data_IF_860746563739
#
_entry.id   IF_860746563739
#
_cell.length_a   1.000
_cell.length_b   1.000
_cell.length_c   1.000
_cell.angle_alpha   90.00
_cell.angle_beta   90.00
_cell.angle_gamma   90.00
#
_symmetry.space_group_name_H-M   'P 1'
#
loop_
_entity.id
_entity.type
_entity.pdbx_description
1 polymer ?
#
# COMPACT_ATOMS: atom_id res chain seq x y z
N UNK A 1 -6.11 -1.90 -8.00
CA UNK A 1 -6.21 -1.18 -6.63
C UNK A 1 -6.09 -1.55 -5.57
N UNK A 2 -4.70 -1.76 -4.74
CA UNK A 2 -5.34 -2.47 -3.07
C UNK A 2 -5.17 -1.11 -2.54
N UNK A 3 -6.66 -1.39 -1.87
CA UNK A 3 -6.77 -0.19 -0.46
C UNK A 3 -5.36 0.47 0.09
N UNK A 4 -5.60 1.87 0.21
CA UNK A 4 -4.67 2.21 0.92
C UNK A 4 -4.89 3.16 2.14
N UNK A 5 -4.58 2.48 3.93
CA UNK A 5 -5.27 3.24 4.73
C UNK A 5 -4.17 4.56 5.22
N UNK A 6 -4.52 5.78 5.41
CA UNK A 6 -3.41 6.24 6.15
C UNK A 6 -2.70 5.80 7.12
N UNK A 7 -1.47 5.73 7.09
CA UNK A 7 -0.20 4.57 8.31
C UNK A 7 -0.77 4.52 9.76
N UNK A 8 -1.17 6.04 9.92
CA UNK A 8 -1.62 5.61 11.51
C UNK A 8 -3.20 5.09 11.74
N UNK A 9 -4.21 5.09 10.97
CA UNK A 9 -5.24 3.97 10.97
C UNK A 9 -5.00 2.73 11.49
N UNK A 10 -3.92 2.65 10.23
CA UNK A 10 -4.00 0.59 9.98
C UNK A 10 -3.76 0.00 11.45
N UNK A 11 -3.09 0.24 12.36
CA UNK A 11 -3.32 -0.40 13.15
C UNK A 11 -4.51 -0.99 14.36
N UNK A 12 -5.48 0.16 14.29
CA UNK A 12 -6.93 0.50 14.60
C UNK A 12 -7.85 -0.35 13.79
N UNK A 13 -7.56 -0.42 11.85
CA UNK A 13 -8.29 -0.98 10.71
C UNK A 13 -7.94 -2.76 11.16
N UNK A 14 -6.51 -3.34 12.06
CA UNK A 14 -6.08 -4.36 11.60
C UNK A 14 -7.24 -5.01 13.25
N UNK A 15 -6.86 -4.27 14.52
CA UNK A 15 -8.10 -4.21 15.95
C UNK A 15 -9.35 -4.80 15.39
N UNK A 16 -10.00 -3.62 14.63
CA UNK A 16 -11.07 -4.08 14.27
C UNK A 16 -11.69 -5.25 13.13
N UNK A 17 -11.12 -5.59 12.33
CA UNK A 17 -11.05 -6.85 11.97
C UNK A 17 -10.60 -8.25 12.83
N UNK A 18 -10.00 -8.02 13.32
CA UNK A 18 -9.65 -9.35 14.30
C UNK A 18 -10.96 -9.15 15.79
N UNK A 19 -11.10 -8.08 15.92
CA UNK A 19 -12.61 -8.53 16.89
C UNK A 19 -13.75 -8.89 15.97
N UNK A 20 -13.76 -8.35 14.81
CA UNK A 20 -14.91 -8.53 14.34
C UNK A 20 -15.28 -10.40 13.95
N UNK A 21 -13.50 -11.04 13.11
CA UNK A 21 -13.59 -12.15 13.11
C UNK A 21 -14.06 -12.57 14.75
N UNK A 22 -13.60 -12.61 15.59
CA UNK A 22 -13.75 -12.81 17.25
C UNK A 22 -14.89 -12.88 17.43
N UNK A 23 -15.84 -11.88 16.95
CA UNK A 23 -17.56 -12.22 17.52
C UNK A 23 -17.87 -12.99 16.86
N UNK A 24 -17.56 -13.54 15.57
CA UNK A 24 -18.51 -14.09 14.52
C UNK A 24 -17.75 -16.04 15.35
N UNK A 25 -16.35 -15.78 15.39
CA UNK A 25 -15.71 -17.14 15.87
C UNK A 25 -16.84 -17.54 17.66
N UNK A 26 -16.80 -16.32 18.41
CA UNK A 26 -17.26 -16.48 19.04
C UNK A 26 -19.01 -16.97 19.52
N UNK A 27 -19.67 -16.22 18.24
CA UNK A 27 -20.80 -16.50 18.33
C UNK A 27 -21.39 -17.63 18.39
N UNK A 28 -20.01 -19.16 17.99
CA UNK A 28 -20.49 -20.50 17.63
C UNK A 28 -20.48 -21.38 18.89
N UNK A 29 -19.71 -21.03 20.21
CA UNK A 29 -19.33 -21.31 21.37
C UNK A 29 -20.88 -21.29 22.49
N UNK A 30 -21.77 -20.22 22.26
CA UNK A 30 -22.48 -19.80 23.07
C UNK A 30 -24.09 -21.12 23.45
N UNK A 31 -24.39 -21.22 24.90
CA UNK A 31 -25.24 -21.96 25.22
C UNK A 31 -26.89 -21.65 24.68
N UNK A 32 -26.83 -20.11 24.66
CA UNK A 32 -27.38 -19.80 24.77
C UNK A 32 -28.37 -19.05 23.50
N UNK A 33 -29.20 -19.53 22.35
CA UNK A 33 -29.76 -19.03 21.65
C UNK A 33 -29.67 -17.63 21.02
N UNK A 34 -30.16 -16.85 22.13
CA UNK A 34 -30.07 -15.00 22.14
C UNK A 34 -28.45 -14.65 22.00
N UNK A 35 -27.60 -14.77 23.14
CA UNK A 35 -26.38 -14.32 23.04
C UNK A 35 -25.63 -15.09 21.43
N UNK A 36 -25.74 -15.88 20.32
CA UNK A 36 -25.65 -16.10 19.41
C UNK A 36 -25.88 -15.28 18.45
N UNK A 37 -27.28 -15.19 18.37
CA UNK A 37 -28.01 -14.57 17.62
C UNK A 37 -27.36 -12.80 17.62
N UNK A 38 -27.29 -12.25 18.91
CA UNK A 38 -26.53 -11.13 19.36
C UNK A 38 -24.90 -10.76 18.73
N UNK A 39 -24.49 -11.72 19.27
CA UNK A 39 -22.64 -11.43 18.15
C UNK A 39 -22.89 -11.80 17.08
N UNK A 40 -23.73 -12.86 16.51
CA UNK A 40 -24.11 -12.62 15.01
C UNK A 40 -24.25 -11.40 14.33
N UNK A 41 -25.46 -10.67 14.72
CA UNK A 41 -25.41 -9.44 14.64
C UNK A 41 -24.89 -8.46 14.53
N UNK A 42 -24.23 -8.08 15.69
CA UNK A 42 -23.41 -7.08 15.75
C UNK A 42 -21.94 -7.43 14.78
N UNK A 43 -21.92 -8.47 14.63
CA UNK A 43 -20.38 -9.19 13.94
C UNK A 43 -20.97 -8.49 12.35
N UNK A 44 -21.94 -8.93 11.93
CA UNK A 44 -22.38 -8.59 10.56
C UNK A 44 -22.43 -6.80 10.42
N UNK A 45 -22.90 -6.14 11.15
CA UNK A 45 -23.40 -4.79 11.53
C UNK A 45 -21.94 -3.99 11.77
N UNK A 46 -21.11 -4.82 12.63
CA UNK A 46 -19.78 -3.98 12.77
C UNK A 46 -19.00 -4.30 11.38
N UNK A 47 -18.92 -5.57 10.53
CA UNK A 47 -18.56 -5.94 9.12
C UNK A 47 -19.03 -4.70 7.76
N UNK A 48 -20.61 -4.46 8.15
CA UNK A 48 -20.85 -3.70 7.23
C UNK A 48 -20.53 -2.18 7.79
N UNK A 49 -20.90 -2.04 8.90
CA UNK A 49 -20.44 -0.34 8.62
C UNK A 49 -18.70 -0.24 8.62
N UNK A 50 -17.91 -1.50 8.78
CA UNK A 50 -16.79 -1.49 8.88
C UNK A 50 -15.73 -1.44 7.51
N UNK A 51 -16.77 -2.06 6.67
CA UNK A 51 -16.33 -2.38 4.96
C UNK A 51 -16.90 -0.60 4.50
N UNK A 52 -17.70 -0.14 5.18
CA UNK A 52 -18.46 1.05 4.32
C UNK A 52 -17.22 2.19 4.34
N UNK A 53 -16.57 2.49 6.13
CA UNK A 53 -15.24 2.94 6.29
C UNK A 53 -14.62 2.80 5.06
N UNK A 54 -13.76 1.64 5.55
CA UNK A 54 -12.66 1.05 4.33
C UNK A 54 -13.37 1.65 3.29
N UNK A 55 -14.02 1.92 2.30
CA UNK A 55 -14.92 2.17 1.34
C UNK A 55 -14.28 3.71 0.90
N UNK A 56 -14.93 4.53 2.11
CA UNK A 56 -14.81 5.97 2.29
C UNK A 56 -13.86 6.63 2.88
N UNK A 57 -12.50 5.67 3.50
CA UNK A 57 -10.97 6.55 3.60
C UNK A 57 -10.53 5.66 2.19
N UNK A 58 -10.73 4.79 1.02
CA UNK A 58 -9.72 4.86 0.50
C UNK A 58 -9.98 5.95 -0.62
N UNK A 59 -8.89 6.51 -0.80
CA UNK A 59 -8.62 7.73 -1.45
C UNK A 59 -7.89 7.06 -2.50
N UNK A 60 -8.47 7.61 -4.05
CA UNK A 60 -7.65 7.20 -5.21
C UNK A 60 -6.46 8.46 -5.43
N UNK A 61 -5.17 7.71 -5.15
CA UNK A 61 -4.26 9.12 -5.45
C UNK A 61 -4.14 9.73 -6.38
N UNK A 62 -4.11 10.71 -5.94
CA UNK A 62 -3.94 12.30 -6.42
C UNK A 62 -3.59 12.00 -8.30
N UNK A 63 -4.70 11.99 -8.80
CA UNK A 63 -4.54 12.23 -10.19
C UNK A 63 -4.75 14.00 -10.55
N UNK A 64 -3.50 14.49 -11.14
CA UNK A 64 -3.40 15.46 -12.36
C UNK A 64 -2.32 16.32 -12.46
N UNK A 65 -2.68 16.20 -14.27
CA UNK A 65 -2.54 16.93 -15.01
C UNK A 65 -1.08 17.68 -15.42
N UNK A 66 0.12 16.50 -15.73
CA UNK A 66 0.66 16.87 -17.02
C UNK A 66 2.24 16.02 -16.99
N UNK A 67 2.45 15.73 -18.37
CA UNK A 67 2.92 14.28 -19.02
C UNK A 67 4.26 14.92 -18.89
N UNK A 68 5.14 14.09 -18.09
CA UNK A 68 7.25 13.84 -18.62
C UNK A 68 6.98 12.42 -18.62
N UNK A 69 8.09 12.07 -19.58
CA UNK A 69 8.21 10.66 -20.06
C UNK A 69 9.64 10.78 -19.48
N UNK A 70 9.64 9.23 -18.29
CA UNK A 70 10.86 8.36 -17.72
C UNK A 70 11.15 7.68 -18.36
N UNK A 71 12.50 7.32 -19.11
CA UNK A 71 12.75 6.04 -19.84
C UNK A 71 13.38 5.34 -18.63
N UNK A 72 13.28 4.46 -18.23
CA UNK A 72 13.91 3.08 -17.41
C UNK A 72 14.42 2.19 -18.72
N UNK A 73 16.14 2.10 -17.84
CA UNK A 73 16.81 0.89 -18.90
C UNK A 73 16.67 0.02 -17.53
N UNK A 74 17.13 -1.34 -17.75
CA UNK A 74 18.06 -2.02 -16.98
C UNK A 74 18.91 -2.74 -17.35
N UNK A 75 19.71 -3.53 -16.97
CA UNK A 75 20.22 -4.61 -17.02
C UNK A 75 19.88 -6.28 -16.17
N UNK A 76 19.24 -5.73 -15.32
CA UNK A 76 18.40 -7.20 -14.83
C UNK A 76 17.05 -7.19 -15.29
N UNK A 77 16.45 -8.59 -15.17
CA UNK A 77 15.01 -8.99 -15.67
C UNK A 77 14.22 -8.59 -14.85
N UNK A 78 14.85 -8.01 -13.43
CA UNK A 78 13.13 -7.53 -12.51
C UNK A 78 14.05 -6.62 -11.58
N UNK A 79 13.67 -5.55 -11.76
CA UNK A 79 13.44 -4.27 -10.63
C UNK A 79 12.93 -3.66 -10.18
N UNK A 80 12.56 -3.65 -8.76
CA UNK A 80 11.48 -2.94 -7.84
C UNK A 80 12.10 -1.30 -7.43
N UNK A 81 11.51 0.00 -8.01
CA UNK A 81 11.82 1.26 -7.82
C UNK A 81 10.79 1.80 -6.79
N UNK A 82 11.26 2.59 -5.99
CA UNK A 82 10.21 3.35 -4.94
C UNK A 82 10.82 5.27 -5.24
N UNK A 83 9.62 5.60 -5.60
CA UNK A 83 9.59 6.71 -6.54
C UNK A 83 8.98 7.86 -4.83
N UNK A 84 9.59 8.46 -4.77
CA UNK A 84 9.93 9.65 -3.37
C UNK A 84 9.31 10.86 -3.48
N UNK A 85 9.16 11.76 -2.91
CA UNK A 85 8.22 13.13 -3.20
C UNK A 85 8.63 13.76 -1.46
N UNK A 86 9.14 14.96 -1.89
CA UNK A 86 8.78 15.89 -0.45
C UNK A 86 7.41 15.81 -0.10
N UNK A 87 6.92 15.94 0.77
CA UNK A 87 5.17 16.26 1.18
C UNK A 87 5.52 17.13 2.48
N UNK A 88 5.50 18.66 2.81
CA UNK A 88 5.33 18.78 3.74
C UNK A 88 6.57 19.05 4.65
N UNK A 89 7.60 18.76 4.20
CA UNK A 89 8.80 18.61 4.95
C UNK A 89 9.10 17.14 5.59
N UNK A 90 7.99 16.02 4.95
CA UNK A 90 8.51 14.64 5.08
C UNK A 90 8.49 13.99 3.51
N UNK A 91 9.47 13.47 3.24
CA UNK A 91 10.06 12.54 2.20
C UNK A 91 9.07 11.08 2.51
N UNK A 92 8.19 11.41 1.77
CA UNK A 92 7.01 9.53 1.47
C UNK A 92 7.13 9.26 0.23
N UNK A 93 6.82 7.85 0.23
CA UNK A 93 7.01 7.13 -1.68
C UNK A 93 5.54 7.37 -1.99
N UNK A 94 5.86 8.37 -2.96
CA UNK A 94 4.19 7.85 -3.37
C UNK A 94 3.70 6.91 -4.97
N UNK A 95 4.81 6.56 -5.38
CA UNK A 95 4.56 5.49 -6.30
C UNK A 95 5.63 4.01 -5.95
N UNK A 96 5.02 2.97 -6.35
CA UNK A 96 6.48 2.06 -5.91
C UNK A 96 6.23 1.59 -7.67
N UNK A 97 6.96 0.64 -8.33
CA UNK A 97 6.90 0.18 -9.97
C UNK A 97 7.63 -0.95 -9.77
N UNK A 98 7.06 -1.81 -10.25
CA UNK A 98 8.21 -3.29 -10.71
C UNK A 98 8.79 -3.08 -12.23
N UNK A 99 9.88 -3.04 -12.68
CA UNK A 99 10.32 -2.76 -13.93
C UNK A 99 11.09 -4.13 -14.70
N UNK A 100 10.06 -5.37 -15.28
CA UNK A 100 10.33 -6.44 -15.95
C UNK A 100 10.53 -6.38 -17.53
N UNK A 101 12.10 -6.77 -17.50
CA UNK A 101 12.72 -7.06 -18.76
C UNK A 101 13.49 -6.09 -18.69
N UNK A 102 14.10 -4.97 -19.71
CA UNK A 102 15.82 -4.30 -20.13
C UNK A 102 15.50 -3.15 -19.92
N UNK A 103 14.13 -2.62 -20.93
CA UNK A 103 13.58 -1.37 -20.54
C UNK A 103 11.85 -1.43 -20.24
N UNK A 104 11.59 0.06 -19.39
CA UNK A 104 10.27 0.30 -19.20
C UNK A 104 10.16 1.61 -19.88
N UNK A 105 9.21 2.06 -19.93
CA UNK A 105 8.58 3.44 -20.55
C UNK A 105 7.35 3.69 -18.96
N UNK A 106 7.81 4.80 -18.21
CA UNK A 106 7.28 5.50 -17.53
C UNK A 106 6.97 6.53 -17.78
N UNK A 107 5.15 7.01 -17.73
CA UNK A 107 4.57 8.38 -17.47
C UNK A 107 5.06 8.75 -16.11
N UNK A 108 5.44 10.19 -15.58
CA UNK A 108 5.14 10.48 -14.63
C UNK A 108 4.77 12.12 -14.85
N UNK A 109 3.20 12.33 -14.20
CA UNK A 109 2.86 13.57 -13.50
C UNK A 109 3.30 13.78 -12.69
N UNK A 110 3.94 14.98 -13.02
CA UNK A 110 4.45 15.91 -11.89
C UNK A 110 4.22 17.52 -11.35
N UNK A 111 3.48 17.29 -10.23
CA UNK A 111 3.07 18.61 -9.55
C UNK A 111 4.29 19.23 -9.16
N UNK A 112 4.27 20.16 -8.74
CA UNK A 112 5.14 21.17 -8.55
C UNK A 112 6.31 21.06 -7.26
N UNK A 113 5.86 19.95 -6.50
CA UNK A 113 6.24 19.12 -5.53
C UNK A 113 7.54 18.10 -6.14
N UNK A 114 8.27 18.38 -6.71
CA UNK A 114 9.95 17.70 -7.73
C UNK A 114 10.39 19.16 -8.27
N UNK A 115 10.02 20.43 -7.84
CA UNK A 115 10.60 21.27 -7.86
C UNK A 115 12.11 20.88 -7.84
N UNK A 116 12.82 19.96 -6.64
CA UNK A 116 14.39 19.72 -6.60
C UNK A 116 14.32 18.39 -7.67
N UNK A 117 14.18 17.84 -8.23
CA UNK A 117 14.45 16.17 -9.05
C UNK A 117 13.29 15.35 -8.35
N UNK A 118 13.14 14.51 -9.23
CA UNK A 118 12.09 13.43 -8.44
C UNK A 118 13.35 12.18 -8.24
N UNK A 119 13.14 11.83 -7.39
CA UNK A 119 14.23 10.66 -6.08
C UNK A 119 13.50 9.27 -6.04
N UNK A 120 14.57 8.49 -6.53
CA UNK A 120 14.13 6.85 -6.74
C UNK A 120 14.96 6.30 -6.31
N UNK A 121 14.09 5.62 -5.79
CA UNK A 121 15.38 4.36 -3.87
C UNK A 121 15.15 3.23 -4.66
N UNK A 122 15.91 2.58 -5.11
CA UNK A 122 15.94 0.64 -5.38
C UNK A 122 16.74 0.17 -4.76
N UNK A 123 16.84 -0.62 -4.49
CA UNK A 123 17.98 -2.22 -3.67
C UNK A 123 18.84 -2.74 -4.25
N UNK A 124 20.19 -2.64 -4.09
CA UNK A 124 21.38 -3.55 -4.42
C UNK A 124 21.75 -4.11 -3.63
N UNK A 125 21.95 -5.35 -3.63
CA UNK A 125 22.86 -6.49 -2.61
C UNK A 125 22.46 -6.55 -1.44
N UNK A 126 21.29 -6.05 -1.18
CA UNK A 126 20.60 -5.95 0.38
C UNK A 126 20.94 -4.61 0.41
N UNK A 127 21.34 -3.62 0.20
CA UNK A 127 21.38 -2.48 0.70
C UNK A 127 20.34 -1.05 -0.04
N UNK A 128 20.00 -0.66 0.53
CA UNK A 128 19.21 0.75 0.00
C UNK A 128 20.06 1.93 -0.66
N UNK A 129 19.88 2.24 -1.74
CA UNK A 129 20.33 3.17 -2.62
C UNK A 129 19.29 4.30 -3.44
N UNK A 130 19.57 5.63 -3.45
CA UNK A 130 19.00 6.10 -4.26
C UNK A 130 19.69 7.01 -5.37
N UNK A 131 18.91 8.37 -5.82
CA UNK A 131 19.49 9.14 -6.84
C UNK A 131 18.26 9.69 -7.47
N UNK A 132 18.21 11.28 -7.62
CA UNK A 132 17.74 11.88 -7.97
C UNK A 132 17.53 12.13 -9.62
N UNK A 133 16.65 12.30 -10.19
CA UNK A 133 16.43 12.69 -12.03
C UNK A 133 16.09 13.66 -11.45
N UNK A 134 16.58 14.56 -12.79
CA UNK A 134 16.37 16.56 -12.64
C UNK A 134 15.31 15.88 -13.94
N UNK A 135 13.74 16.43 -13.53
CA UNK A 135 13.08 16.42 -14.74
C UNK A 135 12.83 17.64 -15.62
N UNK A 136 12.97 17.53 -16.65
CA UNK A 136 13.05 18.40 -17.84
C UNK A 136 11.15 18.61 -18.52
N UNK A 137 10.58 19.29 -18.60
CA UNK A 137 9.52 19.06 -19.66
C UNK A 137 9.58 19.19 -20.44
N UNK A 138 10.63 19.54 -21.22
CA UNK A 138 10.41 19.20 -23.05
C UNK A 138 11.10 17.99 -23.47
N UNK A 139 11.35 16.89 -22.47
CA UNK A 139 12.40 15.73 -22.85
C UNK A 139 12.23 14.64 -21.75
N UNK A 140 11.85 13.42 -22.68
CA UNK A 140 12.30 12.39 -21.78
C UNK A 140 13.50 11.99 -21.08
N UNK A 141 13.43 11.92 -19.57
CA UNK A 141 14.45 11.65 -18.72
C UNK A 141 14.73 10.01 -18.96
N UNK A 142 16.32 9.84 -18.99
CA UNK A 142 16.31 8.63 -19.06
C UNK A 142 17.25 8.04 -17.71
N UNK A 143 16.73 7.10 -17.28
CA UNK A 143 17.76 6.69 -16.08
C UNK A 143 18.14 4.80 -16.43
N UNK A 144 19.38 4.68 -16.05
CA UNK A 144 19.70 3.55 -16.43
C UNK A 144 20.27 2.88 -14.76
N UNK A 145 19.28 1.96 -14.93
CA UNK A 145 19.36 1.12 -12.79
C UNK A 145 20.58 0.20 -13.35
N UNK A 146 21.81 0.64 -12.65
CA UNK A 146 23.03 0.31 -12.32
C UNK A 146 23.28 0.73 -10.85
N UNK A 147 23.79 0.11 -10.26
CA UNK A 147 24.60 0.38 -8.73
C UNK A 147 25.47 1.52 -9.08
N UNK A 148 26.24 2.06 -9.79
CA UNK A 148 27.34 2.71 -10.14
C UNK A 148 26.43 4.52 -10.33
N UNK A 149 25.07 4.48 -10.68
CA UNK A 149 24.22 5.71 -11.04
C UNK A 149 23.55 5.93 -9.74
N UNK A 150 24.11 5.23 -8.71
CA UNK A 150 23.03 5.54 -7.69
C UNK A 150 23.94 5.41 -6.32
N UNK A 151 23.82 6.27 -5.53
CA UNK A 151 24.53 6.74 -4.29
C UNK A 151 23.51 5.95 -3.15
N UNK A 152 24.18 5.04 -1.98
CA UNK A 152 23.47 5.07 -0.70
C UNK A 152 22.56 5.63 -0.05
N UNK A 153 21.66 5.18 -0.20
CA UNK A 153 20.67 5.87 0.83
C UNK A 153 20.29 6.52 2.28
N UNK A 154 20.25 7.45 2.13
CA UNK A 154 20.16 8.34 3.46
C UNK A 154 19.08 7.82 4.31
N UNK A 155 19.27 7.78 5.87
CA UNK A 155 18.18 7.31 6.56
C UNK A 155 17.18 7.63 6.42
N UNK A 156 16.74 8.76 6.13
CA UNK A 156 15.37 9.36 5.81
C UNK A 156 14.44 8.43 4.61
N UNK A 157 15.18 8.42 3.62
CA UNK A 157 14.73 7.50 2.84
C UNK A 157 14.51 6.31 2.67
N UNK A 158 15.39 5.31 3.58
CA UNK A 158 15.25 3.92 3.93
C UNK A 158 14.06 4.14 5.06
N UNK A 159 13.97 5.04 5.61
CA UNK A 159 12.97 4.83 6.95
C UNK A 159 11.60 5.30 6.00
N UNK A 160 11.37 6.00 5.08
CA UNK A 160 10.23 6.37 3.52
C UNK A 160 9.96 5.24 3.30
N UNK A 161 10.87 4.36 2.56
CA UNK A 161 10.82 3.34 2.50
C UNK A 161 10.46 1.52 3.20
N UNK A 162 10.74 2.26 4.34
CA UNK A 162 10.18 1.13 5.55
C UNK A 162 8.54 1.58 5.88
N UNK A 163 8.90 2.24 5.91
CA UNK A 163 7.47 3.07 6.38
C UNK A 163 6.15 2.84 5.69
N UNK A 164 6.58 3.27 3.88
CA UNK A 164 5.69 2.61 3.04
C UNK A 164 5.49 1.12 2.91
N UNK A 165 6.20 0.27 3.03
CA UNK A 165 6.65 -1.01 3.02
C UNK A 165 5.64 -2.05 4.27
N UNK A 166 5.47 -1.08 5.48
CA UNK A 166 4.56 -1.42 6.89
C UNK A 166 3.03 -1.32 6.56
N UNK A 167 2.99 0.19 5.79
CA UNK A 167 1.68 0.47 5.13
C UNK A 167 0.87 -0.35 4.34
N UNK A 168 1.96 -0.71 3.03
CA UNK A 168 1.70 -1.84 1.99
C UNK A 168 1.00 -3.12 2.64
N UNK A 169 2.21 -3.41 3.57
CA UNK A 169 1.67 -4.94 4.19
C UNK A 169 0.62 -5.08 5.33
N UNK A 170 0.19 -3.99 5.68
CA UNK A 170 -0.89 -3.76 6.78
C UNK A 170 -2.25 -3.76 6.22
N UNK A 171 -2.03 -3.30 5.08
CA UNK A 171 -3.06 -2.87 3.99
C UNK A 171 -3.45 -4.47 3.16
N UNK A 172 -2.74 -5.15 3.04
CA UNK A 172 -2.85 -6.82 2.39
C UNK A 172 -3.00 -7.58 3.52
N UNK A 173 -2.47 -7.47 4.74
CA UNK A 173 -3.28 -8.11 6.26
C UNK A 173 -4.40 -8.31 6.16
N UNK A 174 -4.97 -6.38 6.21
CA UNK A 174 -6.40 -5.79 6.64
C UNK A 174 -7.13 -7.16 5.57
N UNK A 175 -7.26 -7.09 4.63
CA UNK A 175 -7.67 -7.41 3.41
C UNK A 175 -7.98 -9.05 3.26
N UNK A 176 -6.92 -9.06 3.69
CA UNK A 176 -6.76 -10.92 4.61
C UNK A 176 -7.80 -11.46 5.42
N UNK A 177 -7.96 -10.39 6.44
CA UNK A 177 -8.49 -10.84 7.72
C UNK A 177 -10.29 -10.38 7.86
N UNK A 178 -10.53 -9.89 6.33
CA UNK A 178 -11.39 -9.31 6.05
C UNK A 178 -12.18 -10.42 5.10
N UNK A 179 -10.93 -11.07 3.85
CA UNK A 179 -11.57 -12.35 3.06
C UNK A 179 -12.07 -13.57 4.55
N UNK A 180 -10.79 -13.64 5.67
CA UNK A 180 -10.95 -14.49 6.33
C UNK A 180 -12.30 -14.65 7.22
N UNK A 181 -13.06 -13.27 7.63
CA UNK A 181 -14.19 -13.28 8.16
C UNK A 181 -15.11 -13.56 7.50
N UNK A 182 -15.08 -13.43 6.41
CA UNK A 182 -16.39 -14.13 5.03
C UNK A 182 -15.82 -15.52 5.09
N UNK A 183 -14.99 -15.74 5.05
CA UNK A 183 -14.94 -17.57 5.04
C UNK A 183 -15.11 -18.09 6.17
N UNK A 184 -15.20 -17.50 7.46
CA UNK A 184 -16.18 -17.99 9.00
C UNK A 184 -17.35 -17.85 8.48
N UNK A 185 -17.34 -16.67 8.24
CA UNK A 185 -19.25 -16.24 8.09
C UNK A 185 -19.78 -17.12 7.69
N UNK A 186 -19.36 -17.87 6.33
CA UNK A 186 -19.61 -18.35 5.44
C UNK A 186 -20.13 -20.31 5.84
N UNK A 187 -18.74 -20.18 6.45
CA UNK A 187 -18.68 -21.88 7.50
C UNK A 187 -19.56 -21.89 8.25
N UNK A 188 -19.78 -21.09 9.06
CA UNK A 188 -20.60 -20.53 10.24
C UNK A 188 -22.06 -20.90 9.82
N UNK A 189 -22.76 -20.18 8.82
CA UNK A 189 -23.61 -20.06 8.28
C UNK A 189 -24.38 -21.20 7.45
N UNK A 190 -23.55 -22.09 6.86
CA UNK A 190 -23.80 -23.93 6.44
C UNK A 190 -22.85 -24.61 7.31
N UNK A 191 -22.91 -24.45 8.17
CA UNK A 191 -22.78 -25.62 9.52
C UNK A 191 -23.73 -25.16 10.70
N UNK A 192 -24.22 -23.95 10.84
CA UNK A 192 -25.16 -24.06 12.15
C UNK A 192 -26.29 -23.12 11.85
N UNK A 193 -26.73 -22.87 10.87
CA UNK A 193 -27.69 -21.70 10.16
C UNK A 193 -27.35 -20.54 10.88
N UNK A 194 -28.72 -19.37 10.13
CA UNK A 194 -28.60 -18.55 10.70
C UNK A 194 -28.98 -18.09 12.16
#
# INVERSE_FOLDING_TARGET
MVYQFLGFMLPFVIAVDIILIGLVFMSIWPKRKMHQRLLYGLGILGFLGFGLLKLLFTVPHAIPSTPTDLIIETNSTYSTLYYLGDFKGETKVFWKEFVIGHEKKQYFDLESSVANGLMIGTKFDGNWYSTTVQMTWDRASTIKIDKQNFAEANKEIESAIKKYCWIEFGNYFSNFLTLTFVIVLIWRIKKYGP
#
